data_IF_093044853089
#
_entry.id   IF_093044853089
#
_cell.length_a   1.000
_cell.length_b   1.000
_cell.length_c   1.000
_cell.angle_alpha   90.00
_cell.angle_beta   90.00
_cell.angle_gamma   90.00
#
_symmetry.space_group_name_H-M   'P 1'
#
loop_
_entity.id
_entity.type
_entity.pdbx_description
1 polymer ?
#
# COMPACT_ATOMS: atom_id res chain seq x y z
N UNK A 1 -19.09 35.79 23.70
CA UNK A 1 -19.32 35.83 22.27
C UNK A 1 -18.35 34.67 21.88
N UNK A 2 -16.73 35.04 22.64
CA UNK A 2 -16.31 34.21 22.29
C UNK A 2 -16.05 32.75 22.50
N UNK A 3 -17.05 32.28 23.74
CA UNK A 3 -17.21 30.70 24.06
C UNK A 3 -18.38 29.98 23.26
N UNK A 4 -19.56 30.85 22.50
CA UNK A 4 -20.26 30.35 21.52
C UNK A 4 -19.71 30.20 20.19
N UNK A 5 -18.62 30.96 19.88
CA UNK A 5 -17.66 31.08 18.00
C UNK A 5 -17.04 29.80 18.35
N UNK A 6 -16.74 29.43 19.55
CA UNK A 6 -15.60 28.40 20.15
C UNK A 6 -17.04 27.25 20.18
N UNK A 7 -18.03 27.27 20.62
CA UNK A 7 -18.56 25.85 21.02
C UNK A 7 -19.50 25.96 18.90
N UNK A 8 -19.49 26.68 18.30
CA UNK A 8 -19.85 26.24 16.52
C UNK A 8 -18.70 25.77 15.91
N UNK A 9 -17.49 26.64 16.04
CA UNK A 9 -16.41 26.28 15.44
C UNK A 9 -15.63 24.30 15.80
N UNK A 10 -16.07 24.16 16.78
CA UNK A 10 -15.63 22.66 17.30
C UNK A 10 -16.88 21.53 16.74
N UNK A 11 -18.04 21.63 16.68
CA UNK A 11 -18.74 20.77 16.04
C UNK A 11 -18.65 20.77 14.45
N UNK A 12 -18.03 22.09 14.05
CA UNK A 12 -17.60 22.11 12.65
C UNK A 12 -16.45 22.04 12.28
N UNK A 13 -15.53 21.86 12.99
CA UNK A 13 -13.99 20.80 13.10
C UNK A 13 -14.52 19.54 13.07
N UNK A 14 -14.76 19.07 13.92
CA UNK A 14 -15.40 17.26 14.68
C UNK A 14 -16.39 17.04 13.31
N UNK A 15 -17.08 17.78 12.97
CA UNK A 15 -17.91 17.08 11.57
C UNK A 15 -17.31 17.05 10.34
N UNK A 16 -16.40 17.92 10.30
CA UNK A 16 -15.37 18.09 9.42
C UNK A 16 -14.38 17.05 8.65
N UNK A 17 -14.07 17.14 10.17
CA UNK A 17 -12.88 15.45 10.32
C UNK A 17 -13.39 14.12 9.49
N UNK A 18 -14.86 14.01 10.72
CA UNK A 18 -15.74 13.10 10.31
C UNK A 18 -15.87 12.54 9.06
N UNK A 19 -16.55 14.06 8.40
CA UNK A 19 -17.08 14.23 6.77
C UNK A 19 -15.56 13.63 5.70
N UNK A 20 -14.30 14.65 5.99
CA UNK A 20 -13.01 13.88 5.31
C UNK A 20 -12.98 13.03 5.29
N UNK A 21 -13.01 12.06 6.48
CA UNK A 21 -12.76 10.60 6.62
C UNK A 21 -13.85 9.88 5.93
N UNK A 22 -15.30 10.12 5.81
CA UNK A 22 -16.43 9.41 5.18
C UNK A 22 -15.79 9.13 3.68
N UNK A 23 -15.38 10.57 3.06
CA UNK A 23 -15.28 11.04 1.74
C UNK A 23 -13.84 9.70 1.59
N UNK A 24 -12.91 9.91 2.34
CA UNK A 24 -11.51 9.57 2.33
C UNK A 24 -11.83 7.80 2.21
N UNK A 25 -12.76 7.16 3.10
CA UNK A 25 -13.49 6.09 2.82
C UNK A 25 -14.28 5.82 1.75
N UNK A 26 -15.20 5.74 1.02
CA UNK A 26 -16.09 6.40 0.15
C UNK A 26 -14.74 6.35 -1.16
N UNK A 27 -14.06 7.49 -1.29
CA UNK A 27 -13.01 7.27 -2.19
C UNK A 27 -11.78 6.34 -2.34
N UNK A 28 -11.63 5.64 -1.14
CA UNK A 28 -10.81 4.27 -0.85
C UNK A 28 -11.65 3.31 -1.38
N UNK A 29 -13.15 3.29 -1.23
CA UNK A 29 -13.86 2.23 -1.61
C UNK A 29 -14.45 2.46 -3.57
N UNK A 30 -14.22 3.95 -3.86
CA UNK A 30 -14.52 4.43 -5.16
C UNK A 30 -12.74 4.04 -6.16
N UNK A 31 -11.80 3.90 -5.58
CA UNK A 31 -10.41 4.05 -6.13
C UNK A 31 -10.38 2.55 -5.76
N UNK A 32 -10.51 2.04 -5.08
CA UNK A 32 -10.80 0.00 -5.04
C UNK A 32 -11.41 -0.26 -6.36
N UNK A 33 -12.82 0.45 -6.48
CA UNK A 33 -13.39 0.14 -8.17
C UNK A 33 -12.26 1.17 -9.17
N UNK A 34 -11.88 1.87 -9.22
CA UNK A 34 -11.80 3.04 -10.17
C UNK A 34 -10.22 1.91 -10.40
N UNK A 35 -9.86 1.73 -9.48
CA UNK A 35 -7.96 0.61 -9.44
C UNK A 35 -8.31 -0.32 -10.06
N UNK A 36 -9.36 -1.03 -10.53
CA UNK A 36 -9.54 -2.35 -11.39
C UNK A 36 -8.92 -1.90 -12.70
N UNK A 37 -9.10 -0.71 -13.11
CA UNK A 37 -9.24 0.09 -14.82
C UNK A 37 -7.39 0.53 -14.42
N UNK A 38 -6.42 0.45 -13.73
CA UNK A 38 -4.78 1.06 -14.14
C UNK A 38 -4.11 1.16 -12.83
N UNK A 39 -3.48 0.20 -12.79
CA UNK A 39 -2.28 -0.34 -12.13
C UNK A 39 -0.82 -0.76 -12.46
N UNK A 40 -0.10 -0.64 -14.11
CA UNK A 40 0.87 -1.56 -14.21
C UNK A 40 0.79 -1.53 -16.25
N UNK A 41 1.77 -2.59 -16.51
CA UNK A 41 1.84 -1.69 -18.06
C UNK A 41 1.01 -2.48 -19.09
N UNK A 42 -0.42 -2.57 -18.18
CA UNK A 42 -1.28 -3.21 -19.18
C UNK A 42 -1.21 -4.80 -19.53
N UNK A 43 -2.37 -5.48 -19.71
CA UNK A 43 -3.01 -6.60 -20.02
C UNK A 43 -1.79 -7.27 -21.49
N UNK A 44 -1.06 -8.01 -21.19
CA UNK A 44 -0.83 -8.47 -23.08
C UNK A 44 -2.24 -9.48 -23.34
N UNK A 45 -1.79 -9.17 -24.88
CA UNK A 45 -2.82 -10.16 -25.64
C UNK A 45 -2.21 -11.47 -26.28
N UNK A 46 -2.33 -12.25 -26.42
CA UNK A 46 -1.57 -13.32 -27.14
C UNK A 46 -1.78 -14.24 -27.65
N UNK A 47 -2.15 -14.77 -28.87
CA UNK A 47 -2.88 -15.66 -29.64
C UNK A 47 -2.13 -17.00 -30.06
N UNK A 48 -3.01 -18.21 -29.45
CA UNK A 48 -2.37 -19.41 -29.10
C UNK A 48 -2.78 -20.09 -30.58
N UNK A 49 -2.07 -21.01 -31.31
CA UNK A 49 -2.34 -21.61 -32.55
C UNK A 49 -3.55 -22.35 -32.52
N UNK A 50 -4.01 -22.85 -31.29
CA UNK A 50 -5.53 -24.13 -30.95
C UNK A 50 -6.64 -22.98 -31.07
N UNK A 51 -6.54 -21.87 -30.64
CA UNK A 51 -7.10 -21.07 -29.99
C UNK A 51 -8.05 -20.33 -30.79
N UNK A 52 -9.44 -20.27 -31.12
CA UNK A 52 -9.97 -19.04 -32.16
C UNK A 52 -10.13 -17.80 -32.09
N UNK A 53 -8.95 -16.94 -30.69
CA UNK A 53 -9.09 -16.09 -30.05
C UNK A 53 -8.26 -15.74 -29.65
N UNK A 54 -7.86 -13.64 -29.42
CA UNK A 54 -7.09 -13.43 -28.41
C UNK A 54 -7.39 -13.50 -27.04
N UNK A 55 -6.33 -14.24 -25.94
CA UNK A 55 -6.20 -14.39 -24.75
C UNK A 55 -5.76 -12.93 -24.19
N UNK A 56 -6.03 -12.88 -22.97
CA UNK A 56 -5.50 -11.69 -22.11
C UNK A 56 -5.33 -12.10 -20.83
N UNK A 57 -3.41 -11.73 -20.73
CA UNK A 57 -2.77 -11.92 -19.56
C UNK A 57 -2.50 -11.05 -18.71
N UNK A 58 -2.83 -10.94 -17.45
CA UNK A 58 -2.03 -9.81 -16.27
C UNK A 58 -3.13 -8.86 -16.73
N UNK A 59 -2.74 -7.96 -15.53
CA UNK A 59 -3.49 -6.88 -15.33
C UNK A 59 -4.79 -7.19 -14.35
N UNK A 60 -4.97 -8.30 -14.00
CA UNK A 60 -5.38 -8.83 -13.08
C UNK A 60 -5.28 -9.06 -12.05
N UNK A 61 -5.51 -9.50 -11.04
CA UNK A 61 -5.47 -10.12 -9.70
C UNK A 61 -4.90 -12.02 -9.71
N UNK A 62 -4.45 -12.32 -8.71
CA UNK A 62 -3.59 -13.74 -8.56
C UNK A 62 -5.00 -14.93 -9.37
N UNK A 63 -6.53 -14.72 -8.66
CA UNK A 63 -7.31 -15.94 -8.96
C UNK A 63 -7.99 -15.20 -10.37
N UNK A 64 -7.84 -14.42 -11.22
CA UNK A 64 -8.02 -14.36 -12.53
C UNK A 64 -6.69 -14.97 -13.13
N UNK A 65 -5.65 -14.19 -12.99
CA UNK A 65 -4.50 -15.03 -13.53
C UNK A 65 -4.20 -16.05 -13.78
N UNK A 66 -4.67 -17.19 -12.05
CA UNK A 66 -4.50 -18.62 -11.93
C UNK A 66 -5.40 -19.25 -13.40
N UNK A 67 -6.72 -18.79 -13.51
CA UNK A 67 -7.57 -19.11 -13.90
C UNK A 67 -7.44 -19.36 -15.26
N UNK A 68 -6.88 -18.39 -16.20
CA UNK A 68 -6.06 -18.53 -17.56
C UNK A 68 -5.21 -19.55 -18.11
N UNK A 69 -4.74 -19.70 -16.34
CA UNK A 69 -3.05 -20.46 -16.67
C UNK A 69 -4.08 -21.88 -16.21
N UNK A 70 -4.75 -21.88 -15.97
CA UNK A 70 -5.63 -23.53 -15.74
C UNK A 70 -6.26 -24.05 -17.35
N UNK A 71 -6.80 -22.39 -18.01
CA UNK A 71 -7.66 -22.78 -19.03
C UNK A 71 -6.73 -23.20 -20.16
N UNK A 72 -6.16 -21.87 -20.21
CA UNK A 72 -5.25 -22.45 -21.37
C UNK A 72 -3.49 -22.54 -21.29
N UNK A 73 -3.20 -23.80 -22.22
CA UNK A 73 -1.55 -23.79 -22.17
C UNK A 73 -0.58 -22.88 -23.06
N UNK A 74 0.47 -22.55 -22.57
CA UNK A 74 1.34 -21.51 -22.71
C UNK A 74 2.36 -21.78 -23.39
N UNK A 75 2.71 -22.95 -22.89
CA UNK A 75 4.15 -24.03 -23.39
C UNK A 75 4.24 -23.76 -24.82
N UNK A 76 3.24 -24.04 -25.97
CA UNK A 76 2.97 -23.52 -26.74
C UNK A 76 3.52 -22.63 -27.91
N UNK A 77 3.99 -21.27 -26.72
CA UNK A 77 5.11 -20.27 -27.45
C UNK A 77 6.37 -20.57 -27.04
N UNK A 78 7.19 -19.64 -27.51
CA UNK A 78 8.51 -19.99 -27.91
C UNK A 78 8.97 -19.00 -26.53
N UNK A 79 10.11 -19.65 -26.10
CA UNK A 79 10.43 -19.49 -25.09
C UNK A 79 10.91 -17.69 -25.23
N UNK A 80 11.23 -17.17 -25.90
CA UNK A 80 11.72 -15.71 -25.68
C UNK A 80 10.69 -14.63 -26.12
N UNK A 81 9.31 -15.46 -26.40
CA UNK A 81 7.47 -14.92 -25.94
C UNK A 81 7.35 -14.88 -24.75
N UNK A 82 7.43 -16.08 -24.13
CA UNK A 82 7.31 -16.50 -23.08
C UNK A 82 8.09 -15.41 -21.50
N UNK A 83 9.01 -15.64 -22.16
CA UNK A 83 10.18 -14.43 -21.55
C UNK A 83 10.18 -13.03 -21.24
N UNK A 84 9.26 -12.37 -22.53
CA UNK A 84 8.72 -11.03 -22.59
C UNK A 84 7.73 -11.12 -21.93
N UNK A 85 6.85 -12.03 -22.36
CA UNK A 85 5.45 -11.76 -20.76
C UNK A 85 6.12 -11.70 -19.82
N UNK A 86 6.82 -12.31 -19.34
CA UNK A 86 7.19 -12.33 -17.88
C UNK A 86 7.85 -11.65 -17.53
N UNK A 87 8.77 -11.06 -18.35
CA UNK A 87 9.22 -9.09 -18.00
C UNK A 87 8.44 -7.98 -17.71
N UNK A 88 7.29 -8.52 -18.63
CA UNK A 88 6.29 -6.76 -19.01
C UNK A 88 5.33 -7.38 -17.49
N UNK A 89 4.72 -8.63 -17.21
CA UNK A 89 3.67 -8.94 -16.59
C UNK A 89 4.12 -8.58 -15.01
N UNK A 90 5.22 -9.12 -14.54
CA UNK A 90 5.91 -9.34 -13.30
C UNK A 90 5.63 -7.80 -12.50
N UNK A 91 5.49 -7.90 -11.23
CA UNK A 91 5.09 -7.32 -10.40
C UNK A 91 6.04 -7.07 -9.63
N UNK A 92 6.69 -5.33 -9.51
CA UNK A 92 7.96 -5.05 -8.69
C UNK A 92 7.56 -5.40 -7.31
N UNK A 93 8.23 -5.84 -6.23
CA UNK A 93 8.18 -5.95 -4.78
C UNK A 93 8.64 -5.26 -4.01
N UNK A 94 9.37 -4.26 -4.11
CA UNK A 94 9.99 -3.66 -3.35
C UNK A 94 9.52 -2.15 -3.19
N UNK A 95 9.01 -1.90 -4.39
CA UNK A 95 8.53 -0.34 -4.34
C UNK A 95 7.60 -0.06 -4.06
N UNK A 96 6.68 -1.20 -3.86
CA UNK A 96 5.14 -1.19 -3.29
C UNK A 96 5.35 -1.42 -1.42
N UNK A 97 6.44 -1.93 -1.03
CA UNK A 97 6.53 -1.84 0.08
C UNK A 97 7.00 -0.49 0.71
N UNK A 98 8.24 -0.07 0.01
CA UNK A 98 8.22 1.29 -0.26
C UNK A 98 7.25 2.21 -0.07
N UNK A 99 6.30 2.05 -0.72
CA UNK A 99 4.90 3.17 -1.18
C UNK A 99 4.05 3.13 0.16
N UNK A 100 3.83 1.70 0.84
CA UNK A 100 3.04 1.51 1.66
C UNK A 100 3.59 1.79 2.99
N UNK A 101 4.94 1.68 3.13
CA UNK A 101 5.26 2.51 4.80
C UNK A 101 5.44 3.99 4.74
N UNK A 102 5.88 4.62 3.34
CA UNK A 102 6.00 5.69 3.56
C UNK A 102 4.25 7.01 3.49
N UNK A 103 3.40 6.19 2.35
CA UNK A 103 2.50 6.98 2.58
C UNK A 103 1.49 6.10 2.96
N UNK A 104 1.27 5.02 2.86
CA UNK A 104 0.41 4.04 3.22
C UNK A 104 -1.24 3.97 2.88
N UNK A 105 -2.25 3.36 3.49
CA UNK A 105 -3.61 3.00 3.15
C UNK A 105 -3.63 2.77 1.75
N UNK A 106 -2.90 1.70 1.51
CA UNK A 106 -2.86 0.50 0.90
C UNK A 106 -2.47 0.92 -0.52
N UNK A 107 -1.96 1.70 -0.59
CA UNK A 107 -1.22 2.40 -1.50
C UNK A 107 0.02 1.55 -2.71
N UNK A 108 0.75 0.83 -2.45
CA UNK A 108 1.69 0.00 -2.53
C UNK A 108 0.71 -1.31 -3.22
N UNK A 109 -0.18 -1.90 -2.28
CA UNK A 109 -0.93 -3.05 -2.56
C UNK A 109 -1.71 -2.96 -4.32
N UNK A 110 -2.16 -1.70 -4.23
CA UNK A 110 -2.87 -0.76 -5.67
C UNK A 110 -1.81 -0.83 -7.05
N UNK A 111 0.03 -0.95 -6.52
CA UNK A 111 0.80 -1.33 -7.87
C UNK A 111 0.55 -2.49 -8.57
N UNK A 112 0.29 -3.53 -7.25
CA UNK A 112 0.17 -4.73 -7.50
C UNK A 112 -0.91 -5.64 -8.09
N UNK A 113 -2.29 -5.02 -8.09
CA UNK A 113 -3.50 -5.23 -8.49
C UNK A 113 -4.01 -6.41 -7.08
N UNK A 114 -3.29 -5.74 -6.02
CA UNK A 114 -3.89 -6.61 -4.64
C UNK A 114 -4.86 -5.84 -4.16
N UNK A 115 -6.42 -5.35 -4.99
CA UNK A 115 -7.26 -4.75 -3.91
C UNK A 115 -7.82 -5.24 -2.68
N UNK A 116 -7.39 -6.57 -1.89
CA UNK A 116 -7.46 -6.76 -0.51
C UNK A 116 -6.46 -6.18 0.30
N UNK A 117 -5.88 -5.82 -0.27
CA UNK A 117 -4.44 -5.20 0.65
C UNK A 117 -4.25 -3.90 0.47
N UNK A 118 -5.22 -3.39 -0.63
CA UNK A 118 -5.16 -2.06 -0.73
C UNK A 118 -6.75 -1.99 0.39
N UNK A 119 -7.54 -2.89 0.28
CA UNK A 119 -8.87 -2.31 1.44
C UNK A 119 -8.41 -2.35 2.78
N UNK A 120 -7.11 -3.50 2.68
CA UNK A 120 -6.79 -3.52 4.39
C UNK A 120 -5.88 -2.23 4.51
N UNK A 121 -5.04 -1.84 4.15
CA UNK A 121 -4.03 -0.74 4.32
C UNK A 121 -5.00 0.15 4.39
N UNK A 122 -5.97 0.32 3.83
CA UNK A 122 -7.04 1.70 4.06
C UNK A 122 -7.85 1.68 5.44
N UNK A 123 -8.12 0.15 5.51
CA UNK A 123 -9.74 0.36 7.10
C UNK A 123 -8.13 0.49 8.06
N UNK A 124 -6.88 -0.20 8.49
CA UNK A 124 -6.21 0.35 8.60
C UNK A 124 -5.63 1.49 9.22
N UNK A 125 -5.42 2.01 8.26
CA UNK A 125 -4.62 3.38 8.71
C UNK A 125 -6.31 4.65 8.92
N UNK A 126 -7.38 4.24 7.89
CA UNK A 126 -8.56 5.06 8.69
C UNK A 126 -8.95 4.81 10.33
N UNK A 127 -8.92 3.78 10.43
CA UNK A 127 -9.14 3.69 12.14
C UNK A 127 -8.41 4.52 13.04
N UNK A 128 -6.93 4.16 12.62
CA UNK A 128 -6.45 4.61 13.77
C UNK A 128 -6.31 6.16 13.38
N UNK A 129 -6.10 6.78 12.33
CA UNK A 129 -6.50 8.56 11.43
C UNK A 129 -7.58 8.60 12.79
N UNK A 130 -8.91 7.96 12.55
CA UNK A 130 -9.86 8.17 13.42
C UNK A 130 -9.84 8.20 14.89
N UNK A 131 -9.28 6.82 15.38
CA UNK A 131 -8.98 6.89 16.81
C UNK A 131 -8.01 8.63 17.39
N UNK A 132 -6.79 8.78 16.42
CA UNK A 132 -5.96 9.76 16.66
C UNK A 132 -6.94 11.24 16.52
N UNK A 133 -7.92 11.54 15.64
CA UNK A 133 -8.56 12.66 15.30
C UNK A 133 -9.62 12.83 15.92
N UNK A 134 -10.05 11.69 16.98
CA UNK A 134 -11.31 11.87 18.08
C UNK A 134 -10.32 12.54 19.70
N UNK A 135 -9.20 11.76 19.61
CA UNK A 135 -8.48 11.93 21.16
C UNK A 135 -7.78 13.77 20.88
N UNK A 136 -7.33 14.19 19.81
CA UNK A 136 -7.03 15.22 19.02
C UNK A 136 -8.40 16.34 19.31
N UNK A 137 -9.65 16.11 18.54
CA UNK A 137 -10.96 16.52 19.28
C UNK A 137 -11.08 16.92 20.43
N UNK A 138 -11.05 15.53 21.67
CA UNK A 138 -11.14 15.79 22.91
C UNK A 138 -10.16 16.90 23.49
N UNK A 139 -8.55 16.79 23.25
CA UNK A 139 -7.44 17.73 23.54
C UNK A 139 -7.71 19.27 23.12
N UNK A 140 -8.18 19.60 22.18
CA UNK A 140 -8.67 20.94 21.84
C UNK A 140 -9.69 21.50 22.05
N UNK A 141 -10.70 20.61 22.41
CA UNK A 141 -12.00 21.04 22.79
C UNK A 141 -11.97 21.54 24.20
N UNK A 142 -11.19 20.41 25.17
CA UNK A 142 -10.81 20.93 26.93
C UNK A 142 -10.10 22.23 26.51
N UNK A 143 -8.85 22.26 25.86
CA UNK A 143 -7.77 23.56 26.09
C UNK A 143 -8.76 24.76 25.51
N UNK A 144 -9.62 24.87 24.44
CA UNK A 144 -10.67 25.44 24.02
C UNK A 144 -11.48 26.32 25.05
N UNK A 145 -12.24 25.32 26.22
CA UNK A 145 -13.67 25.39 26.71
C UNK A 145 -13.19 25.51 27.94
N UNK A 146 -12.12 25.37 28.82
CA UNK A 146 -11.52 25.29 29.78
C UNK A 146 -9.84 25.28 30.12
N UNK A 147 -9.52 26.53 29.35
CA UNK A 147 -8.11 26.91 29.08
C UNK A 147 -7.02 27.00 30.75
N UNK A 148 -7.96 27.43 31.51
CA UNK A 148 -6.65 27.25 33.10
C UNK A 148 -7.45 26.46 33.94
N UNK A 149 -8.39 25.55 33.56
CA UNK A 149 -9.51 23.86 34.43
C UNK A 149 -9.03 22.95 33.77
N UNK A 150 -8.39 22.72 32.64
CA UNK A 150 -8.33 21.48 31.97
C UNK A 150 -7.93 20.35 32.75
N UNK A 151 -6.87 20.66 33.39
CA UNK A 151 -6.64 19.57 35.06
C UNK A 151 -7.67 19.07 35.21
N UNK A 152 -8.54 19.55 35.68
CA UNK A 152 -9.41 19.42 36.97
C UNK A 152 -10.89 18.21 36.14
N UNK A 153 -10.48 18.49 34.57
CA UNK A 153 -11.51 17.38 34.04
C UNK A 153 -10.30 16.22 33.53
N UNK A 154 -9.21 16.04 34.47
CA UNK A 154 -8.61 14.63 34.22
C UNK A 154 -8.72 13.47 33.36
N UNK A 155 -10.44 12.85 34.01
CA UNK A 155 -10.50 11.90 32.98
C UNK A 155 -11.13 12.22 31.69
N UNK A 156 -11.25 13.02 31.12
CA UNK A 156 -11.49 12.95 29.85
C UNK A 156 -10.25 13.58 29.27
N UNK A 157 -9.67 14.75 29.60
CA UNK A 157 -7.61 14.96 29.68
C UNK A 157 -7.36 13.44 29.38
N UNK A 158 -7.21 12.24 30.14
CA UNK A 158 -6.81 11.08 29.87
C UNK A 158 -7.28 9.88 28.85
N UNK A 159 -8.34 10.24 28.39
CA UNK A 159 -9.08 9.56 27.19
C UNK A 159 -8.51 10.02 26.01
N UNK A 160 -8.51 11.17 26.07
CA UNK A 160 -8.11 12.24 24.55
C UNK A 160 -6.68 11.70 24.43
N UNK A 161 -5.88 11.73 25.16
CA UNK A 161 -4.48 11.07 25.32
C UNK A 161 -4.34 9.91 25.27
N UNK A 162 -4.96 9.43 25.67
CA UNK A 162 -4.68 7.28 25.12
C UNK A 162 -4.96 7.30 24.28
N UNK A 163 -6.68 7.65 23.44
CA UNK A 163 -7.08 7.69 22.01
C UNK A 163 -5.56 8.45 20.91
N UNK A 164 -5.16 9.48 21.39
CA UNK A 164 -4.29 9.30 20.56
C UNK A 164 -2.58 8.88 20.68
N UNK A 165 -2.30 8.34 21.60
CA UNK A 165 -1.63 7.59 21.63
C UNK A 165 -1.82 6.01 21.55
N UNK A 166 -3.25 5.53 21.19
CA UNK A 166 -3.49 4.07 20.75
C UNK A 166 -3.88 4.59 19.21
N UNK A 167 -4.28 5.39 18.10
CA UNK A 167 -3.95 5.94 17.35
C UNK A 167 -2.76 6.21 16.48
N UNK A 168 -1.92 6.68 17.53
CA UNK A 168 -0.39 6.53 16.96
C UNK A 168 0.23 5.01 16.74
N UNK A 169 -0.08 4.08 18.15
CA UNK A 169 0.11 3.01 17.90
C UNK A 169 -0.22 1.84 16.80
N UNK A 170 -1.43 2.14 16.17
CA UNK A 170 -2.59 1.66 15.79
C UNK A 170 -1.52 1.62 13.87
N UNK A 171 -1.39 3.23 13.95
CA UNK A 171 -0.29 3.80 12.48
C UNK A 171 0.70 2.86 12.39
N UNK A 172 1.22 2.97 14.32
CA UNK A 172 3.05 2.43 13.37
C UNK A 172 2.94 0.90 13.45
N UNK A 173 1.61 -0.47 13.82
CA UNK A 173 1.10 -1.46 13.19
C UNK A 173 0.90 -1.45 12.11
N UNK A 174 -0.05 -0.87 11.45
CA UNK A 174 -0.55 -0.98 10.19
C UNK A 174 0.18 -0.62 9.01
N UNK A 175 1.48 -0.06 9.48
CA UNK A 175 2.81 -0.04 8.85
C UNK A 175 3.72 -1.34 8.39
N UNK A 176 3.73 -1.80 9.61
CA UNK A 176 4.27 -2.95 9.24
C UNK A 176 3.35 -4.41 8.73
N UNK A 177 2.22 -4.06 8.87
CA UNK A 177 1.14 -5.00 8.11
C UNK A 177 1.38 -4.37 6.99
N UNK A 178 1.24 -3.34 6.23
CA UNK A 178 1.45 -2.82 4.88
C UNK A 178 2.39 -3.21 4.02
N UNK A 179 3.88 -3.14 4.67
CA UNK A 179 4.89 -3.90 4.08
C UNK A 179 5.16 -5.40 3.85
N UNK A 180 4.13 -6.06 4.56
CA UNK A 180 4.49 -7.44 4.99
C UNK A 180 3.36 -7.70 3.12
N UNK A 181 2.16 -7.15 3.62
CA UNK A 181 0.87 -7.67 2.18
C UNK A 181 1.58 -7.60 0.95
N UNK A 182 2.65 -6.49 0.64
CA UNK A 182 2.88 -6.42 -0.76
C UNK A 182 4.39 -7.24 -1.29
N UNK A 183 4.73 -7.56 -0.29
CA UNK A 183 5.83 -8.31 -0.30
C UNK A 183 5.52 -10.06 -0.58
N UNK A 184 4.22 -10.50 0.24
CA UNK A 184 3.67 -12.08 0.10
C UNK A 184 2.68 -11.73 -1.33
N UNK A 185 2.16 -11.06 -1.44
CA UNK A 185 1.31 -10.82 -2.78
C UNK A 185 2.16 -11.13 -4.39
N UNK A 186 2.94 -10.06 -4.37
CA UNK A 186 3.74 -9.79 -5.61
C UNK A 186 5.09 -11.16 -5.49
N UNK A 187 5.33 -11.83 -4.59
CA UNK A 187 6.14 -12.75 -4.52
C UNK A 187 5.26 -14.62 -5.66
N UNK A 188 3.82 -13.91 -4.83
CA UNK A 188 2.95 -15.13 -5.38
C UNK A 188 2.53 -15.17 -6.36
N UNK A 189 1.94 -13.66 -7.40
CA UNK A 189 1.68 -13.39 -8.16
C UNK A 189 2.84 -13.98 -9.27
N UNK A 190 4.05 -13.27 -9.16
CA UNK A 190 5.43 -13.37 -10.10
C UNK A 190 5.60 -15.25 -9.62
N UNK A 191 5.48 -15.97 -9.18
CA UNK A 191 5.92 -17.51 -8.85
C UNK A 191 4.62 -17.87 -9.91
N UNK A 192 3.23 -18.06 -9.81
CA UNK A 192 2.20 -18.05 -10.65
C UNK A 192 2.26 -17.64 -11.79
N UNK A 193 2.96 -16.49 -12.29
CA UNK A 193 3.17 -15.88 -13.40
C UNK A 193 4.01 -17.13 -14.49
N UNK A 194 5.00 -16.92 -13.71
CA UNK A 194 6.20 -18.18 -14.02
C UNK A 194 6.21 -19.38 -14.05
N UNK A 195 5.55 -20.14 -13.42
CA UNK A 195 4.94 -21.39 -13.79
C UNK A 195 3.87 -21.54 -14.80
N UNK A 196 2.73 -20.74 -14.72
CA UNK A 196 1.88 -20.88 -15.95
C UNK A 196 2.52 -20.66 -17.26
N UNK A 197 3.91 -19.34 -17.54
CA UNK A 197 4.69 -19.33 -18.56
C UNK A 197 5.56 -20.69 -18.87
N UNK A 198 5.13 -21.24 -17.71
CA UNK A 198 6.37 -23.04 -18.17
C UNK A 198 7.84 -22.38 -18.12
N UNK A 199 8.05 -21.32 -17.36
CA UNK A 199 9.27 -20.88 -17.19
C UNK A 199 10.38 -21.39 -15.92
N UNK A 200 11.68 -22.09 -15.97
CA UNK A 200 12.28 -22.68 -14.98
C UNK A 200 12.83 -21.42 -14.24
N UNK A 201 12.90 -21.21 -12.51
CA UNK A 201 12.99 -20.33 -11.92
C UNK A 201 14.34 -20.14 -12.22
N UNK A 202 14.55 -19.40 -12.80
CA UNK A 202 15.79 -18.61 -12.81
C UNK A 202 16.36 -17.74 -11.22
N UNK A 203 17.28 -18.21 -10.78
CA UNK A 203 18.27 -17.59 -9.19
C UNK A 203 17.72 -16.23 -9.19
N UNK A 204 17.99 -15.61 -10.50
CA UNK A 204 17.84 -14.31 -10.31
C UNK A 204 16.71 -13.33 -9.85
N UNK A 205 15.80 -14.27 -9.45
CA UNK A 205 14.59 -13.80 -9.22
C UNK A 205 13.96 -13.70 -7.50
N UNK A 206 15.09 -14.69 -6.85
CA UNK A 206 15.06 -14.88 -5.63
C UNK A 206 15.37 -13.75 -4.95
N UNK A 207 14.88 -12.76 -4.55
CA UNK A 207 15.30 -11.32 -3.53
C UNK A 207 16.58 -10.71 -3.63
N UNK A 208 16.76 -10.25 -5.08
CA UNK A 208 18.06 -9.34 -5.01
C UNK A 208 17.95 -7.82 -4.88
N UNK A 209 17.06 -7.66 -3.21
CA UNK A 209 17.44 -6.25 -2.89
C UNK A 209 18.86 -6.15 -3.14
N UNK A 210 19.28 -6.01 -4.02
CA UNK A 210 20.68 -4.84 -4.08
C UNK A 210 20.88 -4.20 -3.11
N UNK A 211 20.54 -4.24 -2.14
CA UNK A 211 20.94 -3.36 -0.87
C UNK A 211 22.51 -3.33 -0.78
N UNK A 212 23.27 -2.66 -0.99
CA UNK A 212 24.50 -3.27 -0.87
C UNK A 212 25.21 -1.94 -0.22
N UNK A 213 26.15 -2.55 0.98
CA UNK A 213 26.83 -1.33 2.00
C UNK A 213 27.87 -1.31 1.07
N UNK A 214 27.75 -0.41 0.52
CA UNK A 214 28.90 0.60 -0.65
C UNK A 214 29.66 1.37 0.79
N UNK A 215 30.62 1.35 0.89
CA UNK A 215 31.64 2.90 1.51
C UNK A 215 31.76 3.64 0.69
N UNK A 216 31.34 4.73 1.29
CA UNK A 216 31.79 6.47 1.15
C UNK A 216 32.79 6.69 1.54
N UNK A 217 33.87 7.12 0.97
CA UNK A 217 34.97 7.92 1.04
C UNK A 217 34.41 9.61 1.62
N UNK A 218 34.32 9.48 3.08
CA UNK A 218 34.13 10.61 2.73
C UNK A 218 35.54 12.19 3.14
N UNK A 219 35.70 13.64 2.66
CA UNK A 219 36.64 14.27 2.94
C UNK A 219 38.07 14.26 3.87
N UNK A 220 37.28 13.73 4.88
CA UNK A 220 38.05 13.39 6.28
C UNK A 220 38.53 12.07 6.18
N UNK A 221 38.98 11.22 5.07
CA UNK A 221 39.27 9.70 5.50
C UNK A 221 38.37 8.98 6.21
N UNK A 222 37.49 9.01 6.50
CA UNK A 222 36.69 8.36 7.83
C UNK A 222 35.65 7.47 6.18
N UNK A 223 35.66 6.11 6.46
CA UNK A 223 34.88 5.29 5.43
C UNK A 223 33.16 5.15 6.48
N UNK A 224 32.25 6.04 5.94
CA UNK A 224 30.58 5.87 6.03
C UNK A 224 29.74 4.68 5.15
N UNK A 225 29.04 3.93 6.05
CA UNK A 225 28.31 3.04 5.21
C UNK A 225 27.22 3.06 4.50
N UNK A 226 26.68 3.53 3.44
CA UNK A 226 25.69 3.63 3.05
C UNK A 226 24.94 2.21 2.88
N UNK A 227 23.56 2.63 2.96
CA UNK A 227 22.54 1.83 1.95
C UNK A 227 22.33 1.83 1.02
N UNK A 228 22.92 1.21 0.01
CA UNK A 228 22.50 1.63 -1.39
C UNK A 228 21.35 0.52 -2.21
N UNK A 229 20.33 1.21 -2.84
CA UNK A 229 19.57 -0.02 -3.65
C UNK A 229 19.76 0.91 -5.44
N UNK A 230 20.14 -0.59 -5.88
CA UNK A 230 20.38 0.00 -7.29
C UNK A 230 18.91 -0.27 -8.15
N UNK A 231 18.46 0.80 -8.33
CA UNK A 231 17.50 0.50 -9.62
C UNK A 231 17.99 0.76 -10.85
N UNK A 232 17.90 -0.40 -11.66
CA UNK A 232 18.20 -0.82 -13.34
C UNK A 232 17.38 0.15 -13.76
N UNK A 233 18.28 1.13 -14.02
CA UNK A 233 17.65 2.25 -15.10
C UNK A 233 17.85 1.63 -16.53
N UNK A 234 16.60 1.03 -17.03
CA UNK A 234 16.31 0.57 -18.60
C UNK A 234 16.35 2.06 -19.37
#
# INVERSE_FOLDING_TARGET
MKRFVVLIILPVLLTSTLFAVGELLFDVAIVGLDIMVTAGKGPVTVTLDEEKGPITIGGTGIKPLRRTFEEYDFSTLGYEERLRIYDRLSVPVVWPIVKNITIGFGNGSVLQYDSMGALTGAVLDGASAITLSVGLGIFIGLISVHPDTFSDHLPLFSVGVDLMVAGMIGLGVSRIVQAIIPAVYGLRYNKILREGLGLEKDRSDALRPALGFAPLPTSDGRLQWQVAARVPLQ
#
